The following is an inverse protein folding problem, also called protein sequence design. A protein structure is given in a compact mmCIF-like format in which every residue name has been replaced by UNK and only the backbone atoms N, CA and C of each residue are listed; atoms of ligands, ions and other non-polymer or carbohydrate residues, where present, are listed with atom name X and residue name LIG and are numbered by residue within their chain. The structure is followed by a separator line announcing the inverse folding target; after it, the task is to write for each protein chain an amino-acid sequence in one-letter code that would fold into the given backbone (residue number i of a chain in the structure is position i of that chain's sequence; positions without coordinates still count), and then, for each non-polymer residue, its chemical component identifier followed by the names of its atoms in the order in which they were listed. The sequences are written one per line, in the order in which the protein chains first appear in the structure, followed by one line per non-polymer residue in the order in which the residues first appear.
data_IF_208354334767
#
_entry.id   IF_208354334767
#
_cell.length_a   1.000
_cell.length_b   1.000
_cell.length_c   1.000
_cell.angle_alpha   90.00
_cell.angle_beta   90.00
_cell.angle_gamma   90.00
#
_symmetry.space_group_name_H-M   'P 1'
#
loop_
_entity.id
_entity.type
_entity.pdbx_description
1 polymer ?
#
# COMPACT_ATOMS: atom_id res chain seq x y z
N UNK A 1 18.58 -37.37 -16.48
CA UNK A 1 19.27 -36.02 -16.01
C UNK A 1 20.24 -35.67 -17.22
N UNK A 2 20.10 -34.87 -17.91
CA UNK A 2 20.92 -34.31 -19.13
C UNK A 2 21.04 -32.88 -19.00
N UNK A 3 21.50 -31.84 -18.49
CA UNK A 3 21.33 -30.78 -18.44
C UNK A 3 22.35 -30.41 -19.62
N UNK A 4 21.96 -29.35 -20.72
CA UNK A 4 22.69 -28.72 -21.83
C UNK A 4 23.85 -27.69 -21.38
N UNK A 5 24.73 -28.11 -20.84
CA UNK A 5 25.85 -27.12 -20.77
C UNK A 5 26.70 -26.77 -22.10
N UNK A 6 26.34 -25.79 -22.55
CA UNK A 6 27.32 -25.19 -23.54
C UNK A 6 27.27 -23.49 -22.97
N UNK A 7 28.37 -23.47 -22.39
CA UNK A 7 28.83 -22.32 -21.93
C UNK A 7 29.95 -21.19 -22.72
N UNK A 8 29.92 -22.18 -23.45
CA UNK A 8 31.03 -21.23 -24.75
C UNK A 8 31.08 -20.82 -25.60
N UNK A 9 29.42 -20.73 -26.07
CA UNK A 9 28.78 -19.84 -27.05
C UNK A 9 28.43 -18.29 -26.83
N UNK A 10 28.54 -17.80 -25.28
CA UNK A 10 29.06 -16.44 -24.79
C UNK A 10 29.57 -15.65 -24.88
N UNK A 11 30.92 -16.11 -25.56
CA UNK A 11 32.22 -15.69 -25.02
C UNK A 11 32.63 -15.10 -26.53
N UNK A 12 32.44 -15.66 -27.83
CA UNK A 12 33.02 -14.88 -28.90
C UNK A 12 32.02 -14.34 -30.03
N UNK A 13 31.56 -13.29 -29.19
CA UNK A 13 30.54 -12.33 -29.48
C UNK A 13 31.36 -10.79 -29.19
N UNK A 14 32.25 -10.22 -29.36
CA UNK A 14 32.92 -9.10 -29.33
C UNK A 14 32.71 -8.38 -30.46
N UNK A 15 31.42 -7.90 -30.53
CA UNK A 15 31.32 -6.31 -31.67
C UNK A 15 31.55 -5.14 -30.23
N UNK A 16 32.54 -4.83 -30.05
CA UNK A 16 32.81 -3.88 -29.26
C UNK A 16 31.88 -2.49 -30.34
N UNK A 17 30.60 -2.02 -29.79
CA UNK A 17 30.26 -1.05 -29.74
C UNK A 17 30.84 0.01 -29.23
N UNK A 18 31.49 0.87 -29.91
CA UNK A 18 32.16 2.05 -29.43
C UNK A 18 30.95 2.81 -28.34
N UNK A 19 30.72 2.59 -27.45
CA UNK A 19 29.63 3.53 -27.00
C UNK A 19 30.23 4.95 -26.58
N UNK A 20 30.44 6.09 -27.63
CA UNK A 20 31.16 6.96 -27.17
C UNK A 20 30.06 7.83 -26.02
N UNK A 21 30.60 8.22 -25.36
CA UNK A 21 29.62 8.75 -23.92
C UNK A 21 29.44 10.49 -24.43
N UNK A 22 27.98 10.17 -24.62
CA UNK A 22 26.97 10.85 -25.43
C UNK A 22 27.17 12.01 -24.10
N UNK A 23 27.73 13.35 -24.54
CA UNK A 23 27.93 14.47 -23.76
C UNK A 23 26.27 14.57 -22.95
N UNK A 24 26.22 14.49 -21.58
CA UNK A 24 25.11 14.07 -21.09
C UNK A 24 24.94 16.04 -20.87
N UNK A 25 23.57 16.53 -21.72
CA UNK A 25 23.80 17.61 -21.48
C UNK A 25 23.54 18.30 -20.05
N UNK A 26 23.82 18.98 -19.55
CA UNK A 26 23.95 20.13 -18.46
C UNK A 26 21.76 19.98 -17.80
N UNK A 27 21.81 19.27 -16.77
CA UNK A 27 20.13 18.85 -16.83
C UNK A 27 19.79 20.29 -16.21
N UNK A 28 18.77 21.35 -16.75
CA UNK A 28 18.75 22.81 -16.28
C UNK A 28 17.66 22.43 -15.11
N UNK A 29 18.58 22.91 -13.67
CA UNK A 29 18.03 22.74 -12.35
C UNK A 29 16.88 23.44 -12.40
N UNK A 30 15.30 22.85 -12.37
CA UNK A 30 14.21 23.22 -11.92
C UNK A 30 14.04 24.36 -10.76
N UNK A 31 13.45 25.54 -10.94
CA UNK A 31 13.68 26.17 -9.49
C UNK A 31 12.97 25.26 -8.11
N UNK A 32 13.35 25.02 -7.35
CA UNK A 32 12.83 24.74 -6.42
C UNK A 32 11.39 25.17 -5.79
N UNK A 33 10.19 24.99 -5.28
CA UNK A 33 9.16 25.49 -4.65
C UNK A 33 9.70 25.77 -3.14
N UNK A 34 9.15 26.64 -3.10
CA UNK A 34 9.37 26.86 -1.15
C UNK A 34 8.18 27.11 -0.99
N UNK A 35 7.45 26.17 -0.05
CA UNK A 35 6.16 25.80 0.51
C UNK A 35 6.03 27.06 2.06
N UNK A 36 4.80 27.94 2.14
CA UNK A 36 4.97 28.64 3.30
C UNK A 36 4.61 27.89 4.38
N UNK A 37 4.61 28.17 5.34
CA UNK A 37 3.74 27.46 6.59
C UNK A 37 2.26 27.36 6.65
N UNK A 38 1.58 28.01 5.99
CA UNK A 38 0.24 28.83 5.46
C UNK A 38 -0.41 27.74 4.38
N UNK A 39 0.67 26.94 3.73
CA UNK A 39 0.60 26.24 2.62
C UNK A 39 -0.49 25.09 2.87
N UNK A 40 -1.13 24.85 1.93
CA UNK A 40 -2.00 23.53 2.61
C UNK A 40 -1.27 22.09 2.82
N UNK A 41 -0.20 21.75 1.20
CA UNK A 41 0.92 20.60 1.35
C UNK A 41 1.76 21.02 2.39
N UNK A 42 2.11 21.93 3.24
CA UNK A 42 2.98 21.90 4.20
C UNK A 42 2.50 21.72 5.41
N UNK A 43 1.41 21.47 5.12
CA UNK A 43 0.28 21.59 6.35
C UNK A 43 0.42 19.84 6.77
N UNK A 44 -0.25 19.29 5.42
CA UNK A 44 0.02 17.95 5.27
C UNK A 44 1.09 17.36 5.97
N UNK A 45 2.17 17.86 5.06
CA UNK A 45 3.86 17.45 5.42
C UNK A 45 4.30 17.47 7.25
N UNK A 46 3.57 18.20 7.82
CA UNK A 46 3.62 18.47 9.36
C UNK A 46 3.13 17.78 9.58
N UNK A 47 1.59 17.46 9.29
CA UNK A 47 0.95 16.32 10.15
C UNK A 47 1.24 15.19 10.08
N UNK A 48 1.83 14.67 8.39
CA UNK A 48 2.78 13.21 8.41
C UNK A 48 3.79 13.42 9.24
N UNK A 49 4.42 14.04 9.50
CA UNK A 49 5.58 13.97 10.07
C UNK A 49 5.19 13.86 11.34
N UNK A 50 4.44 14.27 11.63
CA UNK A 50 4.30 14.32 13.67
C UNK A 50 3.44 12.92 13.60
N UNK A 51 2.90 12.17 12.92
CA UNK A 51 2.67 10.75 13.08
C UNK A 51 3.92 9.95 12.57
N UNK A 52 4.63 10.16 11.87
CA UNK A 52 5.55 8.72 11.43
C UNK A 52 7.00 8.84 12.74
N UNK A 53 6.87 10.51 13.39
CA UNK A 53 7.80 10.82 14.90
C UNK A 53 7.04 9.89 16.07
N UNK A 54 5.83 9.99 16.47
CA UNK A 54 4.74 8.83 17.17
C UNK A 54 5.61 7.86 17.11
N UNK A 55 5.49 7.17 15.67
CA UNK A 55 6.40 5.65 15.09
C UNK A 55 7.01 5.51 15.57
N UNK A 56 8.33 6.31 15.60
CA UNK A 56 9.26 6.25 15.47
C UNK A 56 10.08 6.56 17.34
N UNK A 57 9.17 7.56 17.78
CA UNK A 57 9.50 7.47 19.35
C UNK A 57 9.17 6.26 19.94
N UNK A 58 8.04 5.59 19.78
CA UNK A 58 7.67 4.16 20.27
C UNK A 58 8.61 3.07 20.00
N UNK A 59 9.72 2.96 18.99
CA UNK A 59 10.81 2.35 18.51
C UNK A 59 12.02 2.55 18.98
N UNK A 60 11.85 3.98 19.96
CA UNK A 60 13.63 3.86 20.02
C UNK A 60 13.84 5.13 18.99
N UNK A 61 13.64 5.12 17.99
CA UNK A 61 14.68 5.87 16.63
C UNK A 61 13.69 7.23 16.30
N UNK A 62 14.01 8.49 17.24
CA UNK A 62 13.37 9.39 16.50
C UNK A 62 14.30 10.11 16.03
N UNK A 63 15.74 9.97 16.14
CA UNK A 63 16.36 11.17 15.84
C UNK A 63 16.75 11.02 14.83
N UNK A 64 16.22 9.55 13.78
CA UNK A 64 16.33 9.24 12.47
C UNK A 64 15.13 10.28 11.26
N UNK A 65 14.18 10.65 12.63
CA UNK A 65 13.31 11.03 11.54
C UNK A 65 12.86 12.88 12.13
N UNK A 66 13.35 12.92 12.77
CA UNK A 66 13.34 14.65 13.76
C UNK A 66 14.22 15.43 12.38
N UNK A 67 15.22 14.78 11.85
CA UNK A 67 15.80 15.62 10.49
C UNK A 67 15.55 15.73 9.42
N UNK A 68 13.77 15.38 9.17
CA UNK A 68 13.15 14.91 7.72
C UNK A 68 12.84 16.85 7.03
N UNK A 69 13.03 16.25 5.63
CA UNK A 69 12.94 17.99 5.72
C UNK A 69 11.53 18.18 5.01
N UNK A 70 10.70 18.74 5.25
CA UNK A 70 9.21 19.30 5.13
C UNK A 70 8.89 20.20 4.16
N UNK A 71 10.11 20.17 3.53
CA UNK A 71 9.75 21.11 1.80
C UNK A 71 9.84 19.80 1.05
N UNK A 72 10.79 18.91 1.04
CA UNK A 72 10.88 17.84 0.04
C UNK A 72 9.33 17.32 0.46
N UNK A 73 8.61 16.99 1.64
CA UNK A 73 7.67 15.98 1.92
C UNK A 73 6.15 16.91 1.08
N UNK A 74 6.26 18.23 1.49
CA UNK A 74 5.10 18.93 1.11
C UNK A 74 5.17 18.80 -0.60
N UNK A 75 6.63 18.76 -1.19
CA UNK A 75 6.13 18.77 -2.74
C UNK A 75 5.79 17.65 -3.17
N UNK A 76 6.23 16.80 -2.06
CA UNK A 76 5.55 15.20 -2.30
C UNK A 76 4.30 14.55 -2.23
N UNK A 77 3.56 15.32 -1.22
CA UNK A 77 2.24 15.52 -0.87
C UNK A 77 1.42 16.52 -2.42
N UNK A 78 2.13 17.35 -2.49
CA UNK A 78 1.17 18.45 -3.86
C UNK A 78 1.55 17.23 -5.22
N UNK A 79 2.76 16.45 -5.38
CA UNK A 79 2.73 15.51 -6.57
C UNK A 79 1.71 14.09 -6.03
N UNK A 80 1.43 13.97 -5.34
CA UNK A 80 -0.37 13.03 -4.64
C UNK A 80 -1.55 13.75 -5.21
N UNK A 81 -1.63 14.97 -4.91
CA UNK A 81 -2.55 15.92 -5.15
C UNK A 81 -2.63 16.10 -6.25
N UNK A 82 -1.93 17.08 -7.00
CA UNK A 82 -2.08 17.21 -8.32
C UNK A 82 -1.48 16.10 -9.60
N UNK A 83 -0.46 15.64 -9.45
CA UNK A 83 -0.59 14.41 -10.34
C UNK A 83 -1.04 13.62 -10.37
N UNK A 84 -1.48 12.70 -9.17
CA UNK A 84 -2.04 11.37 -8.91
C UNK A 84 -3.50 11.84 -8.57
N UNK A 85 -4.06 12.60 -9.05
CA UNK A 85 -5.57 13.59 -8.81
C UNK A 85 -6.07 13.03 -7.18
N UNK A 86 -5.30 12.74 -6.37
CA UNK A 86 -6.06 12.21 -4.79
C UNK A 86 -6.63 13.34 -4.34
N UNK A 87 -7.55 13.64 -3.65
CA UNK A 87 -8.62 13.74 -2.37
C UNK A 87 -8.00 13.96 -1.88
N UNK A 88 -7.75 15.10 -0.92
CA UNK A 88 -6.55 15.37 0.25
C UNK A 88 -7.22 15.25 1.41
N UNK A 89 -8.85 14.83 1.80
CA UNK A 89 -9.35 14.20 2.97
C UNK A 89 -9.08 12.70 2.52
N UNK A 90 -8.68 11.92 1.42
CA UNK A 90 -8.58 10.57 1.10
C UNK A 90 -6.97 10.24 1.62
N UNK A 91 -6.36 11.21 1.40
CA UNK A 91 -4.96 11.43 1.81
C UNK A 91 -4.86 10.99 3.41
N UNK A 92 -5.59 12.11 3.60
CA UNK A 92 -5.51 12.21 5.02
C UNK A 92 -6.01 11.02 6.08
N UNK A 93 -7.12 9.77 5.31
CA UNK A 93 -7.71 8.69 5.89
C UNK A 93 -6.48 7.97 5.64
N UNK A 94 -5.88 7.67 5.00
CA UNK A 94 -4.74 6.71 4.76
C UNK A 94 -3.69 7.06 5.43
N UNK A 95 -3.25 8.03 5.59
CA UNK A 95 -2.15 8.42 6.89
C UNK A 95 -2.23 7.91 8.00
N UNK A 96 -4.07 8.51 8.45
CA UNK A 96 -4.17 7.64 10.00
C UNK A 96 -4.21 6.67 10.33
N UNK A 97 -4.74 5.66 9.19
CA UNK A 97 -5.24 4.25 9.19
C UNK A 97 -3.41 3.73 8.82
N UNK A 98 -2.22 4.33 8.00
CA UNK A 98 -1.13 3.41 8.11
C UNK A 98 -0.34 3.21 9.38
N UNK A 99 -0.54 4.75 10.11
CA UNK A 99 0.46 4.14 11.79
C UNK A 99 -0.38 3.40 12.53
N UNK A 100 -1.81 3.19 12.17
CA UNK A 100 -2.29 1.55 12.74
C UNK A 100 -1.60 0.23 12.69
N UNK A 101 -1.93 0.60 11.27
CA UNK A 101 -1.48 -0.86 10.75
C UNK A 101 0.21 -1.58 10.68
N UNK A 102 0.32 -2.64 11.98
CA UNK A 102 1.19 -3.33 12.63
C UNK A 102 2.76 -3.14 11.27
N UNK A 103 2.41 -3.80 9.86
CA UNK A 103 2.91 -3.87 8.91
C UNK A 103 3.09 -2.22 8.30
N UNK A 104 2.26 -1.61 8.38
CA UNK A 104 2.79 -0.11 7.01
C UNK A 104 3.53 0.53 8.40
N UNK A 105 3.35 0.49 9.18
CA UNK A 105 3.81 1.67 9.69
C UNK A 105 5.26 1.80 9.94
N UNK A 106 6.00 0.66 9.81
CA UNK A 106 7.06 0.44 9.64
C UNK A 106 7.92 0.56 8.72
N UNK A 107 7.04 0.02 7.27
CA UNK A 107 7.93 0.67 5.99
C UNK A 107 7.77 1.77 5.70
N UNK A 108 6.52 2.94 5.84
CA UNK A 108 6.31 4.05 5.77
C UNK A 108 6.48 4.99 6.41
N UNK A 109 8.29 5.21 6.64
CA UNK A 109 8.60 6.31 7.41
C UNK A 109 9.08 7.87 6.50
N UNK A 110 8.38 7.76 5.52
CA UNK A 110 8.93 9.32 4.86
C UNK A 110 7.54 9.75 3.96
N UNK A 111 7.31 10.98 3.23
CA UNK A 111 6.29 11.60 2.12
C UNK A 111 6.50 10.44 0.47
N UNK A 112 7.26 10.03 -0.05
CA UNK A 112 8.40 9.44 -0.79
C UNK A 112 7.74 8.63 -0.89
N UNK A 113 8.28 7.85 0.00
CA UNK A 113 7.54 5.96 0.19
C UNK A 113 6.17 6.62 0.71
N UNK A 114 5.39 6.81 1.25
CA UNK A 114 4.42 6.99 1.44
C UNK A 114 3.30 7.12 -0.06
N UNK A 115 3.49 8.43 -0.82
CA UNK A 115 3.32 8.46 -1.88
C UNK A 115 3.74 7.37 -3.30
N UNK A 116 4.70 6.37 -2.92
CA UNK A 116 5.30 5.76 -3.85
C UNK A 116 3.91 4.19 -3.73
N UNK A 117 3.88 4.12 -2.25
CA UNK A 117 2.97 3.29 -1.94
C UNK A 117 1.31 3.72 -1.47
N UNK A 118 0.94 4.35 -2.46
CA UNK A 118 -0.47 4.74 -1.95
C UNK A 118 -1.21 4.20 -2.30
N UNK A 119 -1.44 3.84 -3.04
CA UNK A 119 -2.39 2.62 -4.28
C UNK A 119 -2.97 1.66 -3.40
N UNK A 120 -1.38 0.74 -2.94
CA UNK A 120 -1.37 -0.29 -2.53
C UNK A 120 -1.70 -0.12 -0.48
N UNK A 121 -1.76 1.00 0.20
CA UNK A 121 -2.56 1.48 1.34
C UNK A 121 -3.85 1.67 0.94
N UNK A 122 -4.64 2.50 0.16
CA UNK A 122 -5.85 2.42 -0.14
C UNK A 122 -6.26 1.45 -0.97
N UNK A 123 -5.83 0.45 -1.26
CA UNK A 123 -6.68 -0.60 -1.54
C UNK A 123 -6.68 -1.74 -0.01
N UNK A 124 -5.60 -2.00 0.87
CA UNK A 124 -5.45 -2.40 1.55
C UNK A 124 -6.52 -1.62 2.77
N UNK A 125 -6.22 -0.81 3.07
CA UNK A 125 -7.03 0.07 4.00
C UNK A 125 -8.43 -0.28 3.65
N UNK A 126 -9.12 -0.02 2.05
CA UNK A 126 -10.70 -0.53 2.01
C UNK A 126 -10.99 -2.22 2.11
N UNK A 127 -9.97 -2.91 2.10
CA UNK A 127 -10.18 -4.43 2.34
C UNK A 127 -10.33 -5.26 3.50
N UNK A 128 -9.83 -3.46 4.58
CA UNK A 128 -9.91 -4.19 6.01
C UNK A 128 -11.19 -3.37 6.25
N UNK A 129 -11.53 -2.33 5.93
CA UNK A 129 -13.32 -1.81 5.90
C UNK A 129 -14.39 -2.48 5.58
N UNK A 130 -14.84 -3.57 4.93
CA UNK A 130 -15.57 -4.28 4.45
C UNK A 130 -15.69 -5.07 5.56
N UNK A 131 -17.20 -4.78 5.95
CA UNK A 131 -17.82 -5.79 6.95
C UNK A 131 -17.67 -7.43 6.90
N UNK A 132 -17.81 -7.50 7.96
CA UNK A 132 -17.97 -9.19 8.00
C UNK A 132 -18.09 -10.21 6.86
N UNK A 133 -17.61 -11.20 6.77
CA UNK A 133 -17.69 -12.26 5.40
C UNK A 133 -19.29 -12.70 5.43
N UNK A 134 -19.33 -12.81 3.93
CA UNK A 134 -20.51 -12.86 3.48
C UNK A 134 -21.64 -13.89 4.22
N UNK A 135 -22.66 -13.58 5.13
CA UNK A 135 -23.31 -14.74 5.85
C UNK A 135 -23.76 -16.17 4.95
N UNK A 136 -22.82 -16.87 5.38
CA UNK A 136 -22.92 -18.56 5.04
C UNK A 136 -24.66 -18.46 4.50
N UNK A 137 -24.90 -18.34 3.27
CA UNK A 137 -26.45 -18.98 3.09
C UNK A 137 -26.14 -20.16 3.65
N UNK A 138 -26.89 -20.53 4.71
CA UNK A 138 -27.03 -21.80 4.49
C UNK A 138 -27.43 -23.20 3.56
N UNK A 139 -26.17 -23.49 3.48
CA UNK A 139 -26.19 -24.22 2.26
C UNK A 139 -27.23 -25.61 2.33
N UNK A 140 -27.98 -25.39 0.79
CA UNK A 140 -29.12 -26.56 0.88
C UNK A 140 -28.97 -28.05 1.08
N UNK A 141 -27.62 -28.45 0.97
CA UNK A 141 -26.85 -29.50 1.85
C UNK A 141 -27.64 -29.84 3.16
N UNK A 142 -27.11 -28.65 3.70
CA UNK A 142 -27.35 -28.92 5.36
C UNK A 142 -28.79 -28.90 5.42
N UNK A 143 -29.66 -28.73 5.04
CA UNK A 143 -31.20 -28.59 5.49
C UNK A 143 -31.80 -30.34 4.83
N UNK A 144 -30.88 -30.61 3.76
CA UNK A 144 -30.77 -32.06 3.24
C UNK A 144 -30.23 -33.14 3.98
N UNK A 145 -29.23 -32.96 4.85
CA UNK A 145 -28.81 -33.75 5.67
C UNK A 145 -29.79 -33.75 7.24
N UNK A 146 -30.62 -32.55 7.74
CA UNK A 146 -31.29 -32.38 8.55
C UNK A 146 -32.53 -32.75 8.17
N UNK A 147 -33.08 -33.06 7.28
CA UNK A 147 -34.15 -33.77 7.25
C UNK A 147 -34.12 -35.07 7.10
N UNK A 148 -33.23 -35.46 6.55
CA UNK A 148 -32.53 -37.22 6.14
C UNK A 148 -32.37 -37.75 8.24
N UNK A 149 -31.68 -37.11 8.69
CA UNK A 149 -31.97 -37.65 10.19
C UNK A 149 -33.13 -37.79 10.78
N UNK A 150 -33.97 -36.37 10.29
CA UNK A 150 -35.39 -36.35 10.80
C UNK A 150 -36.25 -37.40 10.67
N UNK A 151 -35.99 -38.08 9.33
CA UNK A 151 -37.12 -39.28 8.79
C UNK A 151 -36.01 -40.57 9.50
N UNK A 152 -34.94 -40.22 9.33
CA UNK A 152 -34.15 -41.56 10.15
C UNK A 152 -34.58 -41.61 11.59
N UNK A 153 -34.81 -40.63 12.26
CA UNK A 153 -35.31 -40.15 13.98
C UNK A 153 -36.77 -41.07 13.63
N UNK A 154 -37.94 -41.16 12.59
CA UNK A 154 -39.17 -41.35 12.54
C UNK A 154 -39.84 -40.06 12.87
N UNK A 155 -39.26 -39.20 12.71
CA UNK A 155 -39.85 -37.82 12.36
C UNK A 155 -40.89 -38.23 10.78
N UNK A 156 -42.45 -37.63 10.98
CA UNK A 156 -43.13 -37.20 9.65
C UNK A 156 -42.38 -36.34 8.59
N UNK A 157 -42.25 -36.60 7.60
CA UNK A 157 -41.26 -35.73 6.65
C UNK A 157 -42.57 -34.60 6.41
N UNK A 158 -43.90 -34.15 6.50
CA UNK A 158 -44.62 -33.30 6.21
C UNK A 158 -44.70 -32.27 7.44
N UNK A 159 -44.12 -32.29 8.48
CA UNK A 159 -43.93 -32.08 9.56
C UNK A 159 -42.29 -30.91 10.02
N UNK A 160 -41.41 -31.43 8.77
CA UNK A 160 -40.10 -30.89 8.88
C UNK A 160 -40.34 -29.30 8.63
N UNK A 161 -39.76 -28.34 9.74
CA UNK A 161 -39.48 -27.53 9.22
C UNK A 161 -38.69 -26.05 8.25
N UNK A 162 -38.76 -26.03 6.94
CA UNK A 162 -37.99 -25.42 5.92
C UNK A 162 -37.46 -24.54 5.89
N UNK A 163 -37.61 -23.40 7.09
CA UNK A 163 -37.65 -22.05 7.12
C UNK A 163 -36.33 -21.69 8.00
#
# INVERSE_FOLDING_TARGET
MGVNKNYEEWESGEAQAKVDPKPLKPKKVAKKRVYEEDNTYYKIAVYFHNHVKIVAKEAGIEHLIARANLQTWADDFRKLVELEEIEKHHAKEVMDWVVTDEFWRTNILSASTFRKQFAKLAVKMASQKKPSQPIKQADSRDKDIEFQQWVAGGGDPNDFNWN
#
